data_IF_419127780495
#
_entry.id   IF_419127780495
#
_cell.length_a   1.000
_cell.length_b   1.000
_cell.length_c   1.000
_cell.angle_alpha   90.00
_cell.angle_beta   90.00
_cell.angle_gamma   90.00
#
_symmetry.space_group_name_H-M   'P 1'
#
loop_
_entity.id
_entity.type
_entity.pdbx_description
1 polymer ?
#
# COMPACT_ATOMS: atom_id res chain seq x y z
N UNK A 1 12.09 -14.34 -29.36
CA UNK A 1 11.56 -13.30 -28.50
C UNK A 1 10.68 -12.78 -28.94
N UNK A 2 9.16 -13.36 -28.01
CA UNK A 2 7.92 -12.26 -28.78
C UNK A 2 7.85 -11.00 -28.12
N UNK A 3 7.85 -9.94 -29.47
CA UNK A 3 8.09 -8.49 -29.24
C UNK A 3 7.05 -8.34 -27.85
N UNK A 4 6.81 -7.91 -26.74
CA UNK A 4 6.24 -7.16 -25.90
C UNK A 4 5.64 -6.10 -26.19
N UNK A 5 4.40 -5.83 -26.88
CA UNK A 5 3.84 -4.62 -27.17
C UNK A 5 3.10 -3.92 -26.13
N UNK A 6 3.86 -3.07 -25.60
CA UNK A 6 3.21 -1.90 -25.10
C UNK A 6 2.27 -1.13 -25.61
N UNK A 7 0.76 -1.35 -24.62
CA UNK A 7 -0.53 -0.32 -25.31
C UNK A 7 -0.54 0.76 -24.33
N UNK A 8 -0.67 1.64 -24.40
CA UNK A 8 -1.51 3.01 -23.70
C UNK A 8 -3.03 2.60 -23.31
N UNK A 9 -2.92 2.67 -22.30
CA UNK A 9 -4.64 2.84 -21.42
C UNK A 9 -5.40 4.21 -22.03
N UNK A 10 -5.85 4.16 -22.78
CA UNK A 10 -6.93 5.19 -23.35
C UNK A 10 -8.22 5.36 -22.38
N UNK A 11 -7.85 5.78 -21.35
CA UNK A 11 -9.57 6.22 -20.65
C UNK A 11 -10.52 6.88 -21.04
N UNK A 12 -10.95 6.39 -21.91
CA UNK A 12 -11.89 7.18 -22.73
C UNK A 12 -13.00 6.01 -23.06
N UNK A 13 -13.45 5.14 -22.14
CA UNK A 13 -14.63 4.24 -22.12
C UNK A 13 -15.53 5.06 -21.13
N UNK A 14 -16.98 5.13 -21.12
CA UNK A 14 -18.01 5.46 -20.13
C UNK A 14 -18.01 4.61 -18.97
N UNK A 15 -17.47 3.44 -18.83
CA UNK A 15 -16.89 2.51 -17.51
C UNK A 15 -16.18 3.57 -17.12
N UNK A 16 -15.03 4.16 -17.24
CA UNK A 16 -13.52 4.65 -16.86
C UNK A 16 -14.60 5.99 -16.12
N UNK A 17 -15.18 6.99 -16.94
CA UNK A 17 -16.02 7.91 -15.77
C UNK A 17 -16.64 8.00 -15.32
N UNK A 18 -17.56 6.72 -15.25
CA UNK A 18 -18.22 6.29 -14.43
C UNK A 18 -17.72 5.73 -12.84
N UNK A 19 -16.90 4.84 -13.45
CA UNK A 19 -15.75 4.88 -11.81
C UNK A 19 -14.98 6.11 -11.45
N UNK A 20 -14.82 6.95 -11.96
CA UNK A 20 -13.92 8.23 -11.68
C UNK A 20 -15.07 9.07 -11.17
N UNK A 21 -16.06 9.36 -11.46
CA UNK A 21 -17.57 10.06 -10.28
C UNK A 21 -17.92 9.31 -9.71
N UNK A 22 -18.07 7.92 -9.42
CA UNK A 22 -18.01 7.13 -7.88
C UNK A 22 -17.44 7.74 -6.98
N UNK A 23 -16.23 7.54 -7.54
CA UNK A 23 -14.90 7.67 -6.66
C UNK A 23 -14.93 8.96 -6.33
N UNK A 24 -15.09 9.98 -7.21
CA UNK A 24 -14.83 10.98 -6.86
C UNK A 24 -15.90 11.55 -5.32
N UNK A 25 -17.67 11.28 -5.82
CA UNK A 25 -18.37 11.34 -4.42
C UNK A 25 -17.97 10.65 -3.26
N UNK A 26 -17.51 9.08 -3.35
CA UNK A 26 -17.05 8.63 -2.43
C UNK A 26 -16.23 9.62 -1.67
N UNK A 27 -14.64 10.34 -1.94
CA UNK A 27 -13.70 10.65 -1.44
C UNK A 27 -14.40 12.19 -0.94
N UNK A 28 -15.52 12.76 -1.74
CA UNK A 28 -16.25 13.96 -1.55
C UNK A 28 -16.99 13.70 -0.04
N UNK A 29 -17.86 12.68 0.29
CA UNK A 29 -18.53 11.97 1.48
C UNK A 29 -17.64 11.57 2.36
N UNK A 30 -16.13 11.18 2.32
CA UNK A 30 -15.08 10.94 3.11
C UNK A 30 -14.57 12.19 3.75
N UNK A 31 -14.26 12.99 3.16
CA UNK A 31 -13.85 14.47 3.60
C UNK A 31 -14.89 15.33 4.23
N UNK A 32 -16.33 15.33 3.91
CA UNK A 32 -17.67 15.71 4.69
C UNK A 32 -17.25 15.05 6.56
N UNK A 33 -17.37 14.03 5.65
CA UNK A 33 -17.20 12.71 7.18
C UNK A 33 -16.50 13.09 7.99
N UNK A 34 -15.17 13.60 7.73
CA UNK A 34 -14.04 13.87 8.46
C UNK A 34 -14.26 15.05 8.99
N UNK A 35 -14.80 16.34 8.01
CA UNK A 35 -14.99 17.85 8.79
C UNK A 35 -15.77 17.62 9.69
N UNK A 36 -17.07 16.76 9.62
CA UNK A 36 -18.11 16.45 10.83
C UNK A 36 -17.48 16.19 11.50
N UNK A 37 -16.34 14.93 11.73
CA UNK A 37 -15.61 14.45 13.22
C UNK A 37 -14.81 15.74 13.76
N UNK A 38 -13.93 16.35 12.59
CA UNK A 38 -13.34 17.63 13.37
C UNK A 38 -13.64 18.75 14.54
N UNK A 39 -15.15 19.02 13.50
CA UNK A 39 -16.18 19.49 14.43
C UNK A 39 -16.92 19.62 15.83
N UNK A 40 -17.23 18.22 15.35
CA UNK A 40 -18.13 17.09 16.87
C UNK A 40 -17.28 16.55 17.78
N UNK A 41 -15.80 16.56 16.92
CA UNK A 41 -15.44 15.58 17.94
C UNK A 41 -15.03 14.60 17.77
N UNK A 42 -14.02 13.66 18.40
CA UNK A 42 -14.06 12.11 17.84
C UNK A 42 -15.17 11.02 18.09
N UNK A 43 -16.24 11.33 19.30
CA UNK A 43 -17.41 10.52 20.01
C UNK A 43 -18.58 10.63 18.55
N UNK A 44 -18.33 10.77 17.46
CA UNK A 44 -19.56 10.96 16.57
C UNK A 44 -19.06 9.27 16.07
N UNK A 45 -17.97 9.09 16.20
CA UNK A 45 -17.74 7.57 15.26
C UNK A 45 -17.88 6.47 16.22
N UNK A 46 -18.32 6.66 18.01
CA UNK A 46 -18.17 5.80 18.93
C UNK A 46 -16.46 5.72 19.40
N UNK A 47 -15.88 6.24 19.09
CA UNK A 47 -14.66 6.15 19.95
C UNK A 47 -15.00 6.31 20.90
N UNK A 48 -14.68 5.83 22.38
CA UNK A 48 -14.16 6.49 23.86
C UNK A 48 -12.68 6.03 24.64
N UNK A 49 -12.47 6.06 25.40
CA UNK A 49 -11.41 5.88 26.17
C UNK A 49 -11.45 4.73 26.69
N UNK A 50 -12.37 3.83 26.33
CA UNK A 50 -12.19 2.28 26.30
C UNK A 50 -11.92 1.51 24.65
N UNK A 51 -12.40 2.27 23.86
CA UNK A 51 -12.35 1.98 22.59
C UNK A 51 -11.57 3.22 21.88
N UNK A 52 -10.37 2.93 22.01
CA UNK A 52 -9.35 3.93 21.04
C UNK A 52 -9.41 3.93 19.27
N UNK A 53 -9.09 2.60 18.86
CA UNK A 53 -9.64 2.28 17.58
C UNK A 53 -10.50 2.19 17.09
N UNK A 54 -11.00 3.32 15.98
CA UNK A 54 -12.72 2.74 15.51
C UNK A 54 -12.25 2.22 13.91
N UNK A 55 -13.37 2.21 13.19
CA UNK A 55 -13.58 1.99 11.42
C UNK A 55 -12.65 2.38 10.72
N UNK A 56 -12.14 3.74 10.94
CA UNK A 56 -10.98 4.41 9.89
C UNK A 56 -9.66 3.85 10.19
N UNK A 57 -9.01 3.71 11.09
CA UNK A 57 -7.85 2.57 11.86
C UNK A 57 -8.05 1.55 11.24
N UNK A 58 -9.02 0.20 10.58
CA UNK A 58 -9.53 -0.78 10.59
C UNK A 58 -8.57 -1.03 8.91
N UNK A 59 -9.29 0.65 8.08
CA UNK A 59 -9.32 0.92 6.63
C UNK A 59 -8.18 1.15 6.42
N UNK A 60 -7.13 1.80 7.02
CA UNK A 60 -6.22 2.49 7.31
C UNK A 60 -4.69 1.50 7.81
N UNK A 61 -4.92 0.13 8.16
CA UNK A 61 -4.19 -0.85 8.23
C UNK A 61 -4.33 -1.21 7.37
N UNK A 62 -5.44 -1.98 6.84
CA UNK A 62 -5.53 -2.57 5.61
C UNK A 62 -4.87 -2.59 4.71
N UNK A 63 -5.12 -0.68 3.80
CA UNK A 63 -4.52 -0.59 3.16
C UNK A 63 -2.89 -0.29 3.25
N UNK A 64 -2.25 0.15 4.36
CA UNK A 64 -0.73 0.16 4.10
C UNK A 64 -0.37 -1.38 4.64
N UNK A 65 -0.93 -2.80 5.05
CA UNK A 65 -0.91 -3.88 4.41
C UNK A 65 -1.05 -4.34 3.09
N UNK A 66 -1.57 -4.08 2.64
CA UNK A 66 -2.04 -4.29 1.07
C UNK A 66 -1.09 -3.53 0.12
N UNK A 67 -0.73 -2.33 0.70
CA UNK A 67 0.50 -1.43 0.06
C UNK A 67 1.89 -2.15 0.23
N UNK A 68 2.00 -2.75 1.62
CA UNK A 68 3.19 -3.36 1.63
C UNK A 68 3.44 -4.68 0.50
N UNK A 69 2.33 -5.38 0.65
CA UNK A 69 2.12 -6.39 0.25
C UNK A 69 1.90 -6.44 -1.35
N UNK A 70 1.53 -5.77 -1.91
CA UNK A 70 1.59 -5.39 -3.91
C UNK A 70 2.87 -5.59 -3.82
N UNK A 71 3.84 -4.69 -3.04
CA UNK A 71 4.93 -4.31 -3.54
C UNK A 71 5.96 -6.05 -3.84
N UNK A 72 5.64 -6.89 -3.67
CA UNK A 72 6.52 -8.20 -4.00
C UNK A 72 5.91 -8.57 -5.47
N UNK A 73 5.11 -8.40 -6.09
CA UNK A 73 5.34 -8.41 -7.52
C UNK A 73 6.21 -7.85 -8.27
N UNK A 74 6.74 -6.43 -7.94
CA UNK A 74 7.80 -6.00 -8.45
C UNK A 74 9.01 -6.41 -8.34
N UNK A 75 9.18 -6.85 -6.94
CA UNK A 75 9.92 -7.55 -6.62
C UNK A 75 10.71 -8.99 -6.81
N UNK A 76 9.49 -9.58 -7.42
CA UNK A 76 9.56 -10.96 -8.33
C UNK A 76 10.67 -10.76 -9.50
N UNK A 77 10.25 -9.23 -10.20
CA UNK A 77 10.98 -9.13 -11.40
C UNK A 77 12.24 -8.57 -11.20
N UNK A 78 12.90 -7.62 -10.30
CA UNK A 78 14.10 -7.20 -9.64
C UNK A 78 14.52 -7.87 -8.75
N UNK A 79 14.46 -8.28 -7.56
CA UNK A 79 15.31 -9.21 -6.85
C UNK A 79 15.54 -10.72 -7.00
N UNK A 80 14.06 -11.62 -7.11
CA UNK A 80 14.67 -13.02 -8.07
C UNK A 80 14.46 -12.68 -9.40
N UNK A 81 15.11 -11.95 -10.76
CA UNK A 81 15.43 -11.54 -11.56
C UNK A 81 14.92 -12.61 -13.00
N UNK A 82 13.05 -12.41 -12.46
CA UNK A 82 12.25 -12.78 -13.31
C UNK A 82 11.95 -11.72 -14.46
N UNK A 83 12.29 -11.82 -15.29
CA UNK A 83 12.04 -10.66 -16.32
C UNK A 83 10.64 -10.72 -17.37
N UNK A 84 9.95 -11.63 -17.00
CA UNK A 84 8.45 -12.05 -16.88
C UNK A 84 7.46 -11.43 -16.74
N UNK A 85 7.73 -10.73 -15.41
CA UNK A 85 6.97 -10.11 -14.70
C UNK A 85 7.63 -8.66 -14.35
N UNK A 86 8.36 -8.29 -15.09
CA UNK A 86 8.83 -6.94 -15.07
C UNK A 86 8.15 -5.73 -15.73
N UNK A 87 7.31 -6.06 -16.42
CA UNK A 87 5.78 -5.35 -17.04
C UNK A 87 4.92 -4.87 -16.05
N UNK A 88 4.74 -5.91 -14.84
CA UNK A 88 3.65 -5.63 -13.60
C UNK A 88 4.26 -5.23 -12.73
N UNK A 89 5.79 -4.35 -12.72
CA UNK A 89 6.44 -4.14 -11.56
C UNK A 89 5.91 -2.87 -11.14
N UNK A 90 6.08 -1.91 -12.79
CA UNK A 90 5.25 -0.60 -12.41
C UNK A 90 4.38 -0.58 -12.03
N UNK A 91 3.22 -1.20 -12.65
CA UNK A 91 1.65 -1.33 -12.06
C UNK A 91 1.84 -1.75 -9.84
N UNK A 92 2.23 -2.56 -9.85
CA UNK A 92 2.80 -3.26 -8.24
C UNK A 92 3.12 -1.74 -7.68
N UNK A 93 4.45 -1.19 -8.12
CA UNK A 93 4.79 0.20 -7.13
C UNK A 93 4.03 1.24 -7.26
N UNK A 94 3.39 1.49 -8.42
CA UNK A 94 2.34 2.77 -8.23
C UNK A 94 1.16 2.49 -7.72
N UNK A 95 0.49 1.14 -7.48
CA UNK A 95 -0.40 0.46 -6.18
C UNK A 95 -0.44 0.72 -5.34
N UNK A 96 1.18 0.31 -4.70
CA UNK A 96 1.74 -0.04 -3.72
C UNK A 96 2.06 1.26 -2.65
N UNK A 97 2.24 2.81 -3.96
CA UNK A 97 2.33 3.95 -3.42
C UNK A 97 0.96 4.90 -3.04
N UNK A 98 0.05 4.15 -4.00
CA UNK A 98 -1.67 5.00 -4.17
C UNK A 98 -2.27 3.88 -2.58
N UNK A 99 -1.94 2.95 -3.07
CA UNK A 99 -2.50 2.43 -1.28
C UNK A 99 -1.97 2.64 -0.07
N UNK A 100 -0.79 3.09 0.03
CA UNK A 100 0.21 3.83 1.14
C UNK A 100 -0.74 5.12 1.58
N UNK A 101 -0.36 6.09 0.07
CA UNK A 101 -1.14 7.26 0.01
C UNK A 101 -2.55 7.47 1.13
N UNK A 102 -3.41 6.74 0.65
CA UNK A 102 -4.26 6.13 0.89
C UNK A 102 -4.62 6.05 2.70
N UNK A 103 -4.26 5.36 2.76
CA UNK A 103 -3.97 4.24 4.87
C UNK A 103 -3.31 5.60 5.18
N UNK A 104 -2.44 6.46 4.77
CA UNK A 104 -2.01 7.85 5.65
C UNK A 104 -3.02 9.01 5.67
N UNK A 105 -3.41 8.91 4.77
CA UNK A 105 -4.56 9.69 4.43
C UNK A 105 -5.65 9.62 5.49
N UNK A 106 -6.47 8.64 5.52
CA UNK A 106 -7.13 7.83 6.84
C UNK A 106 -6.34 8.68 8.10
N UNK A 107 -5.38 7.63 8.14
CA UNK A 107 -4.63 8.25 9.64
C UNK A 107 -4.62 9.84 9.99
N UNK A 108 -4.12 10.56 8.91
CA UNK A 108 -4.39 12.04 9.23
C UNK A 108 -5.63 12.14 9.34
N UNK A 109 -6.62 12.21 8.67
CA UNK A 109 -8.02 12.86 8.77
C UNK A 109 -8.30 12.08 10.18
N UNK A 110 -7.96 10.84 10.74
CA UNK A 110 -8.84 10.80 12.19
C UNK A 110 -7.61 11.38 13.35
N UNK A 111 -6.84 11.89 12.90
CA UNK A 111 -6.04 12.96 14.25
C UNK A 111 -6.83 13.75 14.43
N UNK A 112 -6.86 13.74 16.00
CA UNK A 112 -7.85 14.63 16.44
C UNK A 112 -7.34 16.30 16.40
N UNK A 113 -5.47 16.35 16.55
CA UNK A 113 -5.23 17.24 15.98
C UNK A 113 -3.78 17.19 14.84
N UNK A 114 -4.30 17.32 13.49
CA UNK A 114 -3.76 17.29 12.31
C UNK A 114 -2.84 18.25 12.19
N UNK A 115 -3.14 19.41 12.67
CA UNK A 115 -1.93 20.50 13.06
C UNK A 115 -0.41 20.19 13.29
N UNK A 116 -0.84 19.84 14.90
CA UNK A 116 0.10 18.85 15.41
C UNK A 116 1.07 17.83 15.42
N UNK A 117 0.99 17.54 13.55
CA UNK A 117 1.60 16.18 13.20
C UNK A 117 3.17 16.13 13.16
N UNK A 118 3.29 17.48 12.52
CA UNK A 118 4.92 18.16 12.27
C UNK A 118 5.44 18.03 13.24
N UNK A 119 4.63 18.52 14.76
CA UNK A 119 5.22 18.17 16.08
C UNK A 119 5.52 17.22 16.31
N UNK A 120 4.96 16.32 16.11
CA UNK A 120 5.27 14.51 16.79
C UNK A 120 6.09 14.13 15.78
N UNK A 121 6.48 14.68 14.58
CA UNK A 121 7.78 14.48 13.92
C UNK A 121 9.01 15.03 14.29
N UNK A 122 9.12 16.22 14.96
CA UNK A 122 10.20 16.72 14.91
C UNK A 122 10.28 17.01 16.02
N UNK A 123 9.74 16.50 17.44
CA UNK A 123 10.04 15.92 18.77
C UNK A 123 10.09 14.77 19.40
N UNK A 124 10.88 14.29 18.53
CA UNK A 124 11.26 12.34 18.47
C UNK A 124 11.13 11.95 19.95
N UNK A 125 10.43 10.99 20.15
CA UNK A 125 10.48 9.49 21.51
C UNK A 125 11.22 8.53 20.92
N UNK A 126 12.56 8.01 20.77
CA UNK A 126 12.76 6.98 20.28
C UNK A 126 12.23 5.86 21.46
N UNK A 127 11.96 5.68 22.25
CA UNK A 127 10.82 4.74 23.31
C UNK A 127 9.56 4.17 22.28
N UNK A 128 9.01 5.22 21.39
CA UNK A 128 7.62 5.23 21.08
C UNK A 128 7.83 4.50 19.58
N UNK A 129 6.92 3.18 19.56
CA UNK A 129 6.87 2.47 18.55
C UNK A 129 6.26 3.33 17.33
N UNK A 130 4.95 3.93 17.84
CA UNK A 130 4.36 4.84 17.30
C UNK A 130 5.17 6.07 16.12
N UNK A 131 6.36 6.35 17.14
CA UNK A 131 7.35 7.53 16.60
C UNK A 131 7.63 7.06 15.36
N UNK A 132 8.59 5.19 15.38
CA UNK A 132 9.48 4.52 14.37
C UNK A 132 8.25 4.63 12.84
N UNK A 133 7.23 4.24 13.78
CA UNK A 133 6.16 3.95 12.13
C UNK A 133 5.77 4.69 10.98
N UNK A 134 6.02 6.26 11.87
CA UNK A 134 5.56 7.45 11.12
C UNK A 134 7.06 7.59 10.21
N UNK A 135 8.20 7.67 10.27
CA UNK A 135 9.65 7.17 9.62
C UNK A 135 9.53 5.63 8.78
N UNK A 136 9.45 4.76 9.57
CA UNK A 136 8.96 3.70 8.18
C UNK A 136 8.08 3.84 7.01
N UNK A 137 6.63 4.69 7.55
CA UNK A 137 5.71 4.53 6.40
C UNK A 137 6.08 6.38 5.17
N UNK A 138 7.04 6.95 5.67
CA UNK A 138 7.70 7.83 5.02
C UNK A 138 8.59 7.61 3.98
N UNK A 139 9.89 6.79 4.85
CA UNK A 139 10.62 6.06 4.18
C UNK A 139 10.42 5.34 3.01
N UNK A 140 9.46 4.30 3.15
CA UNK A 140 8.86 3.38 2.23
C UNK A 140 8.03 3.88 1.23
N UNK A 141 7.14 5.44 1.41
CA UNK A 141 6.97 6.20 0.05
C UNK A 141 7.77 6.59 -0.76
N UNK A 142 8.99 6.91 0.25
CA UNK A 142 10.56 7.82 -0.98
C UNK A 142 11.05 6.90 -1.49
N UNK A 143 10.92 5.70 -0.80
CA UNK A 143 11.91 4.26 -1.00
C UNK A 143 11.37 3.78 -2.77
N UNK A 144 9.91 3.52 -2.36
CA UNK A 144 9.06 3.01 -3.34
C UNK A 144 8.80 4.05 -4.41
N UNK A 145 9.07 5.50 -4.17
CA UNK A 145 9.08 6.29 -5.40
C UNK A 145 9.97 6.58 -6.49
N UNK A 146 11.08 6.28 -5.61
CA UNK A 146 12.46 6.46 -6.30
C UNK A 146 12.60 5.22 -6.75
N UNK A 147 12.42 3.88 -6.29
CA UNK A 147 12.15 2.55 -7.21
C UNK A 147 11.22 3.13 -8.46
N UNK A 148 10.06 3.55 -8.52
CA UNK A 148 9.25 3.51 -9.59
C UNK A 148 10.06 4.37 -10.65
N UNK A 149 10.96 5.14 -10.26
CA UNK A 149 11.49 6.57 -11.04
C UNK A 149 12.48 5.76 -11.93
N UNK A 150 12.94 5.01 -11.12
CA UNK A 150 14.40 3.72 -11.55
C UNK A 150 13.83 2.81 -12.99
N UNK A 151 12.96 2.48 -12.78
CA UNK A 151 12.06 1.63 -13.72
C UNK A 151 11.54 2.13 -14.81
N UNK A 152 10.87 3.79 -14.45
CA UNK A 152 10.61 4.38 -16.51
C UNK A 152 11.95 5.14 -16.80
N UNK A 153 13.11 5.52 -15.88
CA UNK A 153 14.64 6.25 -17.06
C UNK A 153 14.89 4.89 -17.09
N UNK A 154 15.47 4.78 -18.24
CA UNK A 154 16.51 3.98 -19.05
C UNK A 154 17.87 4.07 -18.28
N UNK A 155 17.98 5.22 -18.20
CA UNK A 155 19.75 5.82 -17.58
C UNK A 155 19.73 5.12 -16.56
N UNK A 156 18.50 4.76 -15.60
CA UNK A 156 18.79 4.60 -14.05
C UNK A 156 18.61 3.19 -14.06
N UNK A 157 17.90 2.14 -15.35
CA UNK A 157 18.01 0.71 -15.30
C UNK A 157 19.08 -0.10 -14.69
N UNK A 158 20.45 0.45 -14.44
CA UNK A 158 21.92 -0.15 -13.74
C UNK A 158 21.31 -0.13 -12.02
N UNK A 159 20.82 0.33 -11.80
CA UNK A 159 20.23 0.53 -10.09
C UNK A 159 18.85 -0.03 -9.65
N UNK A 160 18.10 -0.28 -10.89
CA UNK A 160 17.14 -0.99 -11.14
C UNK A 160 16.35 -2.32 -9.73
N UNK A 161 17.55 -3.01 -9.61
CA UNK A 161 17.39 -4.32 -8.95
C UNK A 161 17.80 -4.12 -7.55
N UNK A 162 19.08 -2.72 -7.20
CA UNK A 162 19.05 -2.43 -5.97
C UNK A 162 18.62 -2.14 -5.16
N UNK A 163 17.56 -0.83 -6.05
CA UNK A 163 16.63 0.24 -5.47
C UNK A 163 15.11 -1.09 -5.33
N UNK A 164 15.32 -2.33 -6.12
CA UNK A 164 14.27 -3.20 -5.96
C UNK A 164 14.49 -4.37 -4.41
N UNK A 165 15.38 -4.45 -3.87
CA UNK A 165 16.14 -4.98 -2.67
C UNK A 165 15.59 -4.22 -2.13
N UNK A 166 16.54 -2.63 -1.40
CA UNK A 166 16.51 -1.79 -0.24
C UNK A 166 14.53 -1.59 -0.25
N UNK A 167 13.65 -1.79 -1.45
CA UNK A 167 12.14 -1.63 -1.36
C UNK A 167 12.02 -2.90 -0.85
N UNK A 168 12.19 -4.19 -0.76
CA UNK A 168 11.79 -5.19 -0.50
C UNK A 168 12.41 -5.64 1.10
N UNK A 169 13.66 -5.04 1.22
CA UNK A 169 13.90 -5.14 2.64
C UNK A 169 12.99 -4.38 3.51
N UNK A 170 12.96 -3.00 2.82
CA UNK A 170 12.12 -1.92 3.78
C UNK A 170 10.59 -2.00 4.20
N UNK A 171 10.17 -2.96 3.04
CA UNK A 171 8.64 -3.50 3.39
C UNK A 171 8.15 -3.73 4.27
N UNK A 172 9.32 -5.24 4.71
CA UNK A 172 9.65 -6.19 6.10
C UNK A 172 9.78 -5.51 6.87
N UNK A 173 10.91 -4.45 6.88
CA UNK A 173 10.59 -3.57 8.35
C UNK A 173 9.46 -2.99 8.61
N UNK A 174 9.12 -2.38 7.31
CA UNK A 174 7.70 -1.76 7.49
C UNK A 174 6.75 -2.40 8.35
N UNK A 175 6.08 -3.52 7.95
CA UNK A 175 5.31 -4.78 7.86
C UNK A 175 5.79 -5.15 9.58
N UNK A 176 6.90 -5.49 10.19
CA UNK A 176 7.54 -5.76 11.09
C UNK A 176 7.02 -4.81 12.01
N UNK A 177 7.34 -3.68 12.01
CA UNK A 177 7.32 -2.42 12.72
C UNK A 177 5.78 -1.92 12.84
N UNK A 178 4.65 -2.25 11.90
CA UNK A 178 3.04 -1.86 12.19
C UNK A 178 2.78 -3.14 13.16
N UNK A 179 3.07 -4.51 12.78
CA UNK A 179 2.62 -5.70 13.31
C UNK A 179 2.87 -5.74 14.97
N UNK A 180 4.31 -4.78 15.48
CA UNK A 180 5.10 -4.07 16.50
C UNK A 180 4.18 -3.82 17.48
N UNK A 181 2.99 -2.69 16.61
CA UNK A 181 1.90 -1.73 17.48
C UNK A 181 1.59 -2.52 17.95
N UNK A 182 0.42 -3.04 17.44
CA UNK A 182 -0.18 -4.24 18.06
C UNK A 182 0.18 -5.27 19.34
N UNK A 183 1.71 -6.15 18.64
CA UNK A 183 2.47 -6.88 19.62
C UNK A 183 2.97 -6.24 20.93
N UNK A 184 3.05 -4.84 21.18
CA UNK A 184 3.36 -3.84 22.24
C UNK A 184 2.13 -3.41 23.25
N UNK A 185 1.02 -3.85 22.57
CA UNK A 185 -0.05 -3.46 22.96
C UNK A 185 -0.58 -4.37 24.49
N UNK A 186 -0.06 -4.49 25.72
CA UNK A 186 0.13 -4.79 26.92
C UNK A 186 -1.32 -4.63 27.49
N UNK A 187 -2.36 -3.62 27.38
CA UNK A 187 -3.45 -3.49 27.83
C UNK A 187 -4.61 -4.27 27.00
N UNK A 188 -4.17 -4.45 25.92
CA UNK A 188 -4.62 -5.92 24.99
C UNK A 188 -4.37 -7.28 25.05
N UNK A 189 -4.88 -8.31 26.00
CA UNK A 189 -4.00 -9.76 26.27
C UNK A 189 -4.02 -10.27 25.15
N UNK A 190 -5.37 -10.06 24.14
CA UNK A 190 -5.56 -10.71 22.72
C UNK A 190 -4.45 -10.26 21.90
N UNK A 191 -3.60 -9.33 21.89
CA UNK A 191 -2.63 -8.50 20.84
C UNK A 191 -0.89 -8.86 21.55
N UNK A 192 -1.17 -9.46 22.82
CA UNK A 192 0.59 -8.57 23.51
C UNK A 192 0.71 -10.09 23.31
N UNK A 193 1.35 -10.31 21.90
CA UNK A 193 1.93 -11.08 21.42
C UNK A 193 3.26 -10.86 20.48
N UNK A 194 4.76 -11.80 20.63
CA UNK A 194 5.37 -11.29 19.80
C UNK A 194 5.33 -12.13 18.09
N UNK A 195 4.33 -12.90 17.81
CA UNK A 195 3.61 -13.50 16.76
C UNK A 195 3.00 -12.51 16.17
N UNK A 196 3.00 -11.31 16.70
CA UNK A 196 1.72 -10.14 15.58
C UNK A 196 2.92 -9.72 14.53
N UNK A 197 4.17 -9.51 14.72
CA UNK A 197 5.10 -8.90 13.67
C UNK A 197 5.09 -9.86 12.54
N UNK A 198 5.49 -11.15 12.66
CA UNK A 198 5.34 -12.47 11.69
C UNK A 198 3.56 -12.54 11.31
N UNK A 199 2.78 -12.79 11.99
CA UNK A 199 1.26 -12.58 11.09
C UNK A 199 1.13 -11.31 10.19
N UNK A 200 1.40 -9.95 10.80
CA UNK A 200 1.40 -8.81 9.77
C UNK A 200 2.31 -9.08 8.38
N UNK A 201 3.59 -9.73 8.61
CA UNK A 201 4.10 -10.20 7.10
C UNK A 201 3.10 -11.42 6.44
N UNK A 202 2.18 -12.32 6.99
CA UNK A 202 1.90 -13.31 6.54
C UNK A 202 0.71 -12.43 5.47
N UNK A 203 -0.42 -11.84 6.50
CA UNK A 203 -1.33 -10.94 6.02
C UNK A 203 -0.89 -9.94 5.01
N UNK A 204 0.04 -8.85 5.10
CA UNK A 204 0.21 -8.39 3.99
C UNK A 204 0.68 -8.84 2.63
N UNK A 205 1.17 -10.07 2.51
CA UNK A 205 1.69 -10.91 1.51
C UNK A 205 -0.25 -11.22 0.53
N UNK A 206 -0.58 -11.71 1.71
CA UNK A 206 -1.97 -12.42 1.33
C UNK A 206 -3.14 -10.88 1.10
N UNK A 207 -3.24 -9.94 1.31
CA UNK A 207 -3.81 -8.81 1.32
C UNK A 207 -3.59 -8.12 -0.03
N UNK A 208 -1.52 -7.88 -0.24
CA UNK A 208 -1.04 -7.48 -1.02
C UNK A 208 -1.56 -7.77 -2.75
N UNK A 209 -1.53 -9.86 -2.55
CA UNK A 209 -1.63 -9.95 -3.63
C UNK A 209 -2.91 -10.29 -4.43
N UNK A 210 -3.57 -10.22 -3.30
CA UNK A 210 -5.27 -10.33 -3.59
C UNK A 210 -5.55 -9.27 -3.98
N UNK A 211 -4.99 -7.61 -3.77
CA UNK A 211 -5.23 -6.64 -4.38
C UNK A 211 -4.74 -6.09 -5.70
N UNK A 212 -3.55 -6.70 -5.65
CA UNK A 212 -2.88 -6.61 -6.68
C UNK A 212 -3.83 -7.56 -8.34
N UNK A 213 -3.93 -8.75 -7.71
CA UNK A 213 -4.80 -10.14 -8.66
C UNK A 213 -6.28 -8.78 -9.04
N UNK A 214 -6.71 -8.70 -8.49
CA UNK A 214 -8.15 -7.63 -8.33
C UNK A 214 -8.25 -6.20 -9.14
N UNK A 215 -6.64 -5.55 -9.46
CA UNK A 215 -6.80 -4.28 -10.05
C UNK A 215 -6.26 -4.76 -11.47
N UNK A 216 -5.83 -5.77 -11.31
CA UNK A 216 -5.17 -6.60 -12.80
C UNK A 216 -6.49 -6.69 -13.45
N UNK A 217 -7.28 -7.66 -12.61
CA UNK A 217 -8.33 -8.14 -13.39
C UNK A 217 -9.40 -7.26 -14.14
N UNK A 218 -9.55 -6.34 -13.51
CA UNK A 218 -10.26 -4.94 -13.81
C UNK A 218 -10.04 -4.28 -14.46
N UNK A 219 -8.19 -3.82 -14.66
CA UNK A 219 -7.86 -3.75 -16.22
C UNK A 219 -7.83 -4.34 -17.51
N UNK A 220 -7.95 -5.69 -16.93
CA UNK A 220 -7.56 -6.56 -18.15
C UNK A 220 -9.28 -6.94 -18.91
N UNK A 221 -10.75 -6.96 -17.57
CA UNK A 221 -11.59 -6.47 -18.09
C UNK A 221 -12.37 -5.47 -19.33
N UNK A 222 -11.67 -4.42 -18.54
CA UNK A 222 -11.42 -3.25 -19.42
C UNK A 222 -11.09 -2.72 -20.67
N UNK A 223 -9.97 -3.35 -20.93
CA UNK A 223 -8.78 -2.96 -21.96
C UNK A 223 -9.28 -4.54 -22.82
N UNK A 224 -9.83 -5.62 -22.81
CA UNK A 224 -9.79 -6.64 -23.73
C UNK A 224 -8.43 -7.34 -23.69
N UNK A 225 -7.53 -7.28 -22.61
CA UNK A 225 -6.08 -7.39 -22.37
C UNK A 225 -5.68 -9.13 -22.51
N UNK A 226 -5.35 -10.14 -23.84
CA UNK A 226 -5.46 -11.30 -23.91
C UNK A 226 -4.55 -12.08 -22.96
N UNK A 227 -4.92 -11.66 -21.11
CA UNK A 227 -3.84 -12.03 -19.94
C UNK A 227 -3.69 -13.79 -20.00
N UNK A 228 -5.06 -14.30 -20.24
CA UNK A 228 -5.15 -15.94 -20.30
C UNK A 228 -4.09 -16.87 -20.72
N UNK A 229 -4.04 -16.53 -22.62
CA UNK A 229 -3.18 -17.66 -22.97
C UNK A 229 -1.96 -17.71 -22.80
N UNK A 230 -1.07 -16.64 -22.83
CA UNK A 230 0.18 -16.72 -22.32
C UNK A 230 0.60 -17.50 -21.33
N UNK A 231 -0.06 -17.11 -20.62
CA UNK A 231 0.67 -17.90 -19.13
C UNK A 231 0.10 -19.05 -18.91
N UNK A 232 -1.01 -19.87 -19.52
CA UNK A 232 -1.17 -20.88 -19.27
C UNK A 232 -0.61 -22.24 -20.00
N UNK A 233 -0.31 -21.65 -21.29
CA UNK A 233 0.24 -22.33 -22.23
C UNK A 233 1.43 -21.79 -21.95
N UNK A 234 2.30 -22.34 -20.64
CA UNK A 234 3.62 -22.57 -20.47
C UNK A 234 3.87 -24.31 -20.91
N UNK A 235 4.56 -24.61 -21.79
CA UNK A 235 5.39 -25.95 -22.13
C UNK A 235 6.01 -26.39 -21.24
N UNK A 236 5.66 -27.25 -20.34
CA UNK A 236 6.48 -28.18 -19.85
C UNK A 236 8.00 -28.42 -20.06
N UNK A 237 8.85 -27.26 -19.84
CA UNK A 237 10.63 -27.73 -20.79
C UNK A 237 10.73 -29.86 -19.84
N UNK A 238 10.15 -30.35 -20.46
CA UNK A 238 11.37 -31.70 -20.27
C UNK A 238 12.82 -31.41 -19.72
#
# INVERSE_FOLDING_TARGET
MKNVVYRELEGNSPGFYGLLGISAILVALGLFAAYNMEHHGHIITGMTNQIVWGMPHIFAIFLILAASGVLNVASIGSVFRKTFYSPLGRLSALLAITLLVGGLSILVLDLGHPDRLLVAMTTYNFKSIFAWNIYLYNGFLVIVAVYLWFMMERRMQRYYPIAGLVAFVWRLILTTGTGSIFGFLVAREAYDTAIMAPLFIALSLSLGLAAFILILLLDCTETHCPLGEGILHRPKRQ
#
